data_IF_792505488361
#
_entry.id   IF_792505488361
#
_cell.length_a   1.000
_cell.length_b   1.000
_cell.length_c   1.000
_cell.angle_alpha   90.00
_cell.angle_beta   90.00
_cell.angle_gamma   90.00
#
_symmetry.space_group_name_H-M   'P 1'
#
loop_
_entity.id
_entity.type
_entity.pdbx_description
1 polymer ?
#
# COMPACT_ATOMS: atom_id res chain seq x y z
N UNK A 1 -14.11 12.11 7.24
CA UNK A 1 -13.85 11.74 5.96
C UNK A 1 -12.70 10.30 6.20
N UNK A 2 -12.56 9.14 6.30
CA UNK A 2 -11.80 7.98 6.46
C UNK A 2 -10.36 8.53 5.25
N UNK A 3 -9.37 8.51 5.24
CA UNK A 3 -8.73 8.24 4.43
C UNK A 3 -8.30 7.40 3.47
N UNK A 4 -8.82 6.60 4.06
CA UNK A 4 -9.05 5.33 2.90
C UNK A 4 -10.09 4.96 2.09
N UNK A 5 -11.36 5.76 2.29
CA UNK A 5 -12.71 5.87 1.37
C UNK A 5 -12.54 5.74 0.07
N UNK A 6 -11.62 6.56 -0.54
CA UNK A 6 -11.19 6.35 -2.08
C UNK A 6 -10.63 4.66 -2.09
N UNK A 7 -9.90 4.27 -1.63
CA UNK A 7 -9.29 2.85 -1.56
C UNK A 7 -10.69 1.92 -1.05
N UNK A 8 -11.08 2.30 -0.60
CA UNK A 8 -12.53 1.15 -0.13
C UNK A 8 -13.39 1.38 -1.54
N UNK A 9 -13.28 2.55 -2.01
CA UNK A 9 -14.08 3.15 -3.63
C UNK A 9 -13.46 2.10 -4.80
N UNK A 10 -12.27 1.89 -4.69
CA UNK A 10 -11.89 1.02 -5.82
C UNK A 10 -11.37 -0.33 -5.77
N UNK A 11 -12.06 -0.64 -4.63
CA UNK A 11 -12.23 -1.96 -3.88
C UNK A 11 -13.21 -2.42 -4.39
N UNK A 12 -14.13 -1.94 -3.93
CA UNK A 12 -15.85 -2.09 -3.56
C UNK A 12 -16.13 -2.56 -5.75
N UNK A 13 -15.34 -1.52 -6.33
CA UNK A 13 -15.78 -1.34 -7.92
C UNK A 13 -15.00 -2.98 -8.63
N UNK A 14 -14.09 -3.60 -7.89
CA UNK A 14 -13.47 -4.91 -8.14
C UNK A 14 -14.31 -6.21 -7.51
N UNK A 15 -15.15 -5.90 -6.16
CA UNK A 15 -16.01 -6.92 -5.57
C UNK A 15 -14.97 -7.28 -4.53
N UNK A 16 -14.02 -6.50 -3.85
CA UNK A 16 -13.35 -6.92 -2.89
C UNK A 16 -14.06 -6.01 -1.35
N UNK A 17 -14.68 -5.52 -1.69
CA UNK A 17 -15.63 -5.20 -0.66
C UNK A 17 -17.33 -4.74 -0.97
N UNK A 18 -17.84 -4.96 -0.06
CA UNK A 18 -19.59 -4.76 -0.26
C UNK A 18 -20.02 -3.55 -0.09
N UNK A 19 -21.11 -3.01 -0.11
CA UNK A 19 -21.67 -1.57 0.06
C UNK A 19 -21.50 -1.55 1.38
N UNK A 20 -21.02 -0.15 2.12
CA UNK A 20 -21.24 -0.02 3.14
C UNK A 20 -20.09 -0.83 3.91
N UNK A 21 -19.36 -1.61 3.40
CA UNK A 21 -18.06 -2.36 3.87
C UNK A 21 -16.42 -1.70 4.18
N UNK A 22 -15.82 -1.71 4.89
CA UNK A 22 -14.72 -0.81 4.98
C UNK A 22 -13.33 -1.92 5.20
N UNK A 23 -12.38 -1.68 4.45
CA UNK A 23 -10.87 -2.08 4.87
C UNK A 23 -11.01 -2.55 6.10
N UNK A 24 -10.71 -4.13 6.63
CA UNK A 24 -10.69 -4.88 7.63
C UNK A 24 -9.56 -4.12 8.69
N UNK A 25 -9.81 -4.26 9.88
CA UNK A 25 -8.51 -3.99 10.62
C UNK A 25 -8.14 -4.99 11.62
N UNK A 26 -6.54 -5.32 11.10
CA UNK A 26 -6.12 -7.03 10.94
C UNK A 26 -5.10 -6.59 12.78
N UNK A 27 -5.23 -7.49 13.31
CA UNK A 27 -3.95 -7.57 13.92
C UNK A 27 -2.56 -7.27 13.36
N UNK A 28 -1.26 -6.70 13.88
CA UNK A 28 -0.03 -6.48 13.81
C UNK A 28 0.67 -7.16 13.43
N UNK A 29 0.60 -8.67 13.57
CA UNK A 29 1.20 -10.15 13.29
C UNK A 29 0.69 -10.24 12.24
N UNK A 30 -0.68 -10.31 11.98
CA UNK A 30 -1.73 -10.58 10.89
C UNK A 30 -1.03 -10.01 9.12
N UNK A 31 -0.93 -8.67 9.83
CA UNK A 31 -0.43 -7.91 8.43
C UNK A 31 1.31 -8.12 8.76
N UNK A 32 1.94 -8.38 9.02
CA UNK A 32 3.05 -8.96 9.39
C UNK A 32 3.12 -10.06 8.41
N UNK A 33 2.71 -11.19 8.45
CA UNK A 33 2.65 -12.15 7.83
C UNK A 33 1.27 -12.29 6.66
N UNK A 34 1.88 -13.04 5.14
CA UNK A 34 1.24 -13.23 4.04
C UNK A 34 0.04 -13.99 4.18
N UNK A 35 -0.77 -13.38 5.26
CA UNK A 35 -2.09 -14.59 5.39
C UNK A 35 -3.67 -13.70 5.51
N UNK A 36 -3.41 -12.30 5.42
CA UNK A 36 -4.52 -11.39 4.85
C UNK A 36 -3.98 -10.62 3.58
N UNK A 37 -5.04 -10.73 2.46
CA UNK A 37 -4.85 -10.27 1.47
C UNK A 37 -5.04 -8.50 1.61
N UNK A 38 -6.41 -7.84 2.51
CA UNK A 38 -6.57 -7.06 2.35
C UNK A 38 -6.72 -6.68 4.09
N UNK A 39 -6.44 -5.26 4.28
CA UNK A 39 -6.61 -5.24 5.75
C UNK A 39 -5.62 -3.70 6.08
N UNK A 40 -5.79 -3.45 7.10
CA UNK A 40 -4.93 -2.13 8.43
C UNK A 40 -4.92 -2.79 9.49
N UNK A 41 -3.63 -2.08 9.95
CA UNK A 41 -3.58 -2.23 11.46
C UNK A 41 -3.34 -0.25 11.73
N UNK A 42 -4.12 -0.43 12.74
CA UNK A 42 -3.93 1.06 13.44
C UNK A 42 -3.40 1.28 14.63
N UNK A 43 -2.45 1.97 14.82
CA UNK A 43 -1.79 2.25 16.66
C UNK A 43 -2.23 3.76 16.83
N UNK A 44 -2.70 4.00 18.37
CA UNK A 44 -3.07 5.00 18.40
C UNK A 44 -3.84 6.13 17.75
N UNK A 45 -4.91 6.07 17.01
CA UNK A 45 -5.83 5.98 15.91
C UNK A 45 -5.25 6.50 14.53
N UNK A 46 -3.96 6.10 14.54
CA UNK A 46 -3.16 6.32 12.84
C UNK A 46 -2.97 5.13 12.43
N UNK A 47 -3.20 4.70 11.02
CA UNK A 47 -2.86 3.51 10.34
C UNK A 47 -1.20 3.59 10.53
N UNK A 48 -0.98 2.50 10.69
CA UNK A 48 0.65 2.07 10.73
C UNK A 48 1.07 1.00 9.83
N UNK A 49 0.06 0.23 9.41
CA UNK A 49 0.50 -0.69 8.26
C UNK A 49 -1.04 -1.05 7.40
N UNK A 50 -1.18 -1.16 6.54
CA UNK A 50 -1.79 -1.32 4.98
C UNK A 50 -1.24 -2.19 4.21
N UNK A 51 -1.76 -3.16 3.98
CA UNK A 51 -2.20 -4.36 2.67
C UNK A 51 -3.55 -4.16 1.92
N UNK A 52 -2.96 -4.57 0.71
CA UNK A 52 -4.28 -4.41 -0.30
C UNK A 52 -3.48 -5.14 -1.33
N UNK A 53 -3.42 -7.06 -0.94
CA UNK A 53 -2.46 -7.48 -1.92
C UNK A 53 -3.60 -8.45 -3.20
N UNK A 54 -3.11 -8.62 -4.22
CA UNK A 54 -4.32 -9.41 -5.46
C UNK A 54 -5.29 -8.83 -5.38
N UNK A 55 -5.21 -7.52 -5.70
CA UNK A 55 -6.47 -6.68 -6.22
C UNK A 55 -6.72 -5.95 -7.49
N UNK A 56 -5.96 -6.35 -8.18
CA UNK A 56 -5.99 -5.80 -9.48
C UNK A 56 -5.83 -4.23 -9.67
N UNK A 57 -5.13 -3.60 -8.68
CA UNK A 57 -5.38 -1.94 -8.69
C UNK A 57 -4.27 -1.75 -9.92
N UNK A 58 -4.55 -0.75 -10.62
CA UNK A 58 -3.45 0.25 -11.49
C UNK A 58 -3.28 1.50 -11.62
N UNK A 59 -3.89 1.84 -10.16
CA UNK A 59 -3.27 3.35 -9.40
C UNK A 59 -3.45 3.12 -8.22
N UNK A 60 -2.84 3.98 -7.40
CA UNK A 60 -3.28 4.03 -6.19
C UNK A 60 -4.12 5.59 -6.14
N UNK A 61 -4.73 5.77 -4.83
CA UNK A 61 -5.84 7.09 -4.67
C UNK A 61 -4.70 7.71 -3.98
N UNK A 62 -4.72 9.52 -4.20
CA UNK A 62 -3.73 10.27 -3.84
C UNK A 62 -4.06 10.63 -2.45
N UNK A 63 -4.81 10.51 -1.77
CA UNK A 63 -5.32 10.60 0.05
C UNK A 63 -4.16 9.43 0.73
N UNK A 64 -3.98 8.26 0.23
CA UNK A 64 -3.12 7.73 0.56
C UNK A 64 -1.80 8.12 1.13
N UNK A 65 -1.16 9.27 0.42
CA UNK A 65 0.09 10.30 0.71
C UNK A 65 -0.18 10.71 2.71
N UNK A 66 -1.63 10.84 2.89
CA UNK A 66 -1.86 11.36 4.20
C UNK A 66 -1.78 10.47 5.41
N UNK A 67 -1.38 9.05 5.07
CA UNK A 67 -0.95 8.39 6.19
C UNK A 67 0.73 8.19 6.35
N UNK A 68 0.89 9.59 6.90
CA UNK A 68 2.18 9.76 7.41
C UNK A 68 2.92 9.36 8.83
N UNK A 69 1.98 7.99 9.60
CA UNK A 69 2.19 7.34 10.21
C UNK A 69 2.63 5.84 9.72
N UNK A 70 2.27 5.57 8.41
CA UNK A 70 2.58 4.48 7.81
C UNK A 70 3.75 3.46 7.73
N UNK A 71 4.58 2.68 8.59
CA UNK A 71 5.39 1.77 8.62
C UNK A 71 5.53 0.53 7.83
N UNK A 72 4.84 0.09 7.68
CA UNK A 72 4.36 -1.04 6.26
C UNK A 72 3.52 -0.35 5.46
N UNK A 73 3.50 -0.69 3.77
CA UNK A 73 2.54 -0.80 3.12
C UNK A 73 3.26 -2.34 2.13
N UNK A 74 2.04 -2.47 1.88
CA UNK A 74 1.95 -4.71 0.99
C UNK A 74 1.28 -3.65 -0.17
N UNK A 75 1.47 -3.77 -1.54
CA UNK A 75 1.20 -3.74 -2.87
C UNK A 75 0.92 -5.14 -3.50
N UNK A 76 1.55 -6.20 -3.40
CA UNK A 76 1.92 -6.92 -3.84
C UNK A 76 0.72 -7.82 -4.84
N UNK A 77 1.25 -8.20 -6.05
CA UNK A 77 0.28 -8.76 -6.87
C UNK A 77 -0.40 -7.93 -7.35
N UNK A 78 -0.42 -6.55 -7.56
CA UNK A 78 -1.31 -5.50 -8.46
C UNK A 78 -0.82 -5.43 -9.71
N UNK A 79 -1.43 -4.73 -10.31
CA UNK A 79 -1.33 -4.30 -11.95
C UNK A 79 -0.63 -3.20 -11.56
N UNK A 80 0.07 -2.11 -11.07
CA UNK A 80 0.79 -0.78 -11.30
C UNK A 80 1.69 -1.08 -11.88
N UNK A 81 1.62 0.05 -12.99
CA UNK A 81 2.59 0.48 -13.67
C UNK A 81 3.76 1.67 -13.56
N UNK A 82 3.25 2.36 -12.21
CA UNK A 82 3.85 3.44 -12.00
C UNK A 82 3.99 3.63 -10.14
N UNK A 83 4.41 4.13 -9.54
CA UNK A 83 4.15 4.34 -7.94
C UNK A 83 4.18 6.09 -8.26
N UNK A 84 3.26 6.78 -7.31
CA UNK A 84 3.17 7.76 -6.89
C UNK A 84 3.75 8.27 -6.08
N UNK A 85 4.31 10.31 -7.11
CA UNK A 85 5.12 10.92 -5.91
C UNK A 85 5.11 11.05 -4.49
N UNK A 86 3.65 11.53 -4.18
CA UNK A 86 2.92 11.08 -2.55
C UNK A 86 3.93 10.25 -2.06
N UNK A 87 4.15 8.78 -2.38
CA UNK A 87 4.85 7.90 -1.45
C UNK A 87 6.06 8.42 -0.78
N UNK A 88 6.90 8.86 -1.42
CA UNK A 88 8.37 9.80 -0.43
C UNK A 88 7.68 10.63 0.53
N UNK A 89 6.02 11.07 0.75
CA UNK A 89 6.16 11.83 1.90
C UNK A 89 5.59 10.59 3.09
N UNK A 90 5.75 9.74 2.91
CA UNK A 90 5.50 8.80 3.91
C UNK A 90 6.83 8.05 4.62
N UNK A 91 7.03 9.31 5.29
CA UNK A 91 8.68 9.27 5.97
C UNK A 91 8.74 8.17 7.32
N UNK A 92 8.01 7.86 7.38
CA UNK A 92 7.58 6.44 8.92
C UNK A 92 7.84 5.25 8.08
N UNK A 93 7.97 5.26 6.62
CA UNK A 93 7.78 3.66 5.68
C UNK A 93 9.20 3.01 6.17
N UNK A 94 8.86 1.62 6.88
CA UNK A 94 10.18 0.63 7.03
C UNK A 94 10.32 -0.57 6.02
N UNK A 95 8.76 -0.83 5.66
CA UNK A 95 8.66 -1.89 4.68
C UNK A 95 7.61 -1.54 3.68
N UNK A 96 8.21 -1.96 2.20
CA UNK A 96 7.32 -1.50 0.80
C UNK A 96 8.10 -2.64 0.43
N UNK A 97 5.82 -3.39 0.03
CA UNK A 97 6.20 -4.72 -0.91
C UNK A 97 5.59 -4.45 -2.25
N UNK A 98 6.16 -4.49 -3.24
CA UNK A 98 6.24 -4.20 -4.82
C UNK A 98 5.94 -5.53 -5.59
N UNK A 99 6.06 -6.58 -5.24
CA UNK A 99 6.63 -7.50 -6.16
C UNK A 99 5.28 -7.83 -6.71
N UNK A 100 5.45 -8.63 -7.73
CA UNK A 100 4.36 -9.07 -8.75
C UNK A 100 3.47 -7.80 -9.20
N UNK A 101 3.70 -6.76 -9.60
CA UNK A 101 3.30 -5.56 -10.54
C UNK A 101 3.88 -5.42 -11.62
N UNK A 102 3.89 -4.17 -12.58
CA UNK A 102 3.78 -4.08 -13.93
C UNK A 102 4.98 -2.79 -13.43
N UNK A 103 5.46 -2.11 -12.56
CA UNK A 103 6.95 -1.04 -12.30
C UNK A 103 7.35 -0.98 -13.13
N UNK A 104 7.68 -0.02 -14.16
CA UNK A 104 9.18 -0.41 -15.03
C UNK A 104 10.20 0.82 -14.66
N UNK A 105 9.97 1.74 -13.55
CA UNK A 105 10.91 2.12 -12.80
C UNK A 105 10.04 2.52 -11.64
N UNK A 106 11.00 3.07 -10.70
CA UNK A 106 10.44 3.85 -9.17
C UNK A 106 10.57 5.29 -9.26
N UNK A 107 9.87 5.97 -8.34
CA UNK A 107 9.93 7.31 -8.32
C UNK A 107 10.64 8.30 -7.36
N UNK A 108 11.94 9.01 -7.79
CA UNK A 108 12.73 9.51 -7.42
C UNK A 108 12.63 10.27 -6.09
N UNK A 109 11.13 10.17 -5.61
CA UNK A 109 10.72 10.66 -4.14
C UNK A 109 10.99 9.60 -3.07
N UNK A 110 11.21 8.62 -3.36
CA UNK A 110 11.56 7.13 -2.89
C UNK A 110 12.21 7.87 -2.34
N UNK A 111 14.00 7.86 -2.43
CA UNK A 111 14.93 8.33 -2.23
C UNK A 111 14.71 9.38 -0.66
N UNK A 112 13.54 9.84 -0.41
CA UNK A 112 12.96 10.37 0.55
C UNK A 112 12.64 9.61 1.83
N UNK A 113 12.55 8.43 1.98
CA UNK A 113 12.40 7.35 2.81
C UNK A 113 13.64 7.51 3.52
N UNK A 114 13.99 8.13 4.14
CA UNK A 114 15.09 7.36 5.04
C UNK A 114 15.02 6.12 6.07
N UNK A 115 14.36 5.86 6.45
CA UNK A 115 13.98 5.30 7.25
C UNK A 115 13.20 3.88 6.63
N UNK A 116 13.58 3.55 5.57
CA UNK A 116 13.41 2.17 4.42
C UNK A 116 14.48 1.40 5.04
N UNK A 117 13.87 -0.07 5.25
CA UNK A 117 14.66 -1.22 5.66
C UNK A 117 14.43 -1.88 4.77
N UNK A 118 13.42 -2.00 4.08
CA UNK A 118 13.09 -3.29 2.99
C UNK A 118 12.06 -2.99 1.97
N UNK A 119 12.35 -3.29 0.82
CA UNK A 119 11.97 -3.16 -0.39
C UNK A 119 12.26 -4.16 -0.98
N UNK A 120 10.87 -4.55 -1.62
CA UNK A 120 10.55 -5.55 -1.97
C UNK A 120 9.90 -5.15 -3.44
N UNK A 121 10.76 -5.55 -4.63
CA UNK A 121 9.98 -5.33 -6.26
C UNK A 121 10.55 -6.35 -7.14
N UNK A 122 10.40 -7.69 -6.72
CA UNK A 122 10.80 -8.38 -7.54
C UNK A 122 9.53 -8.86 -8.47
N UNK A 123 10.19 -9.51 -9.66
CA UNK A 123 9.03 -9.79 -10.81
C UNK A 123 7.85 -8.24 -11.26
N UNK A 124 8.97 -7.31 -11.45
CA UNK A 124 8.60 -5.99 -12.19
C UNK A 124 9.08 -6.05 -13.33
N UNK A 125 9.14 -5.12 -14.19
CA UNK A 125 9.93 -4.99 -15.19
C UNK A 125 11.08 -3.64 -15.23
N UNK A 126 11.85 -3.99 -14.13
CA UNK A 126 12.32 -2.35 -13.74
C UNK A 126 13.36 -2.89 -14.66
N UNK A 127 14.06 -2.02 -15.52
CA UNK A 127 14.94 -1.53 -15.95
C UNK A 127 16.46 -0.44 -15.35
N UNK A 128 17.62 -0.91 -15.52
CA UNK A 128 18.37 -0.34 -15.41
C UNK A 128 19.05 1.06 -15.98
#
# INVERSE_FOLDING_TARGET
MSVLKELEGLLRDRGYLQEGESIPVVLKDEIDTNESNIGFCAENNAVVALSVRYCGLTSLPESLGQLTNLRRLDLTGNQLTSLPEWLGNLVQLRRLYLDENQLTSLPESLGNLLHLEEVHVDKNQLTS
#
